data_IF_384221961876
#
_entry.id   IF_384221961876
#
_cell.length_a   1.000
_cell.length_b   1.000
_cell.length_c   1.000
_cell.angle_alpha   90.00
_cell.angle_beta   90.00
_cell.angle_gamma   90.00
#
_symmetry.space_group_name_H-M   'P 1'
#
loop_
_entity.id
_entity.type
_entity.pdbx_description
1 polymer ?
#
# COMPACT_ATOMS: atom_id res chain seq x y z
N UNK A 1 28.85 1.95 -9.12
CA UNK A 1 27.70 1.63 -10.13
C UNK A 1 26.83 0.67 -9.76
N UNK A 2 27.46 -0.87 -8.60
CA UNK A 2 26.70 -1.47 -7.99
C UNK A 2 25.53 -1.33 -7.01
N UNK A 3 25.80 -0.29 -6.22
CA UNK A 3 24.90 0.21 -5.21
C UNK A 3 23.51 0.47 -6.39
N UNK A 4 23.77 1.08 -7.03
CA UNK A 4 23.03 1.99 -8.28
C UNK A 4 21.93 1.14 -8.61
N UNK A 5 22.18 -0.05 -9.40
CA UNK A 5 21.89 -0.94 -9.65
C UNK A 5 20.93 -1.88 -8.88
N UNK A 6 21.35 -2.33 -7.29
CA UNK A 6 20.19 -2.30 -6.38
C UNK A 6 19.60 -1.96 -6.13
N UNK A 7 20.04 -0.99 -5.67
CA UNK A 7 18.58 0.31 -5.37
C UNK A 7 17.54 0.24 -6.63
N UNK A 8 17.75 0.04 -7.94
CA UNK A 8 16.96 0.14 -9.30
C UNK A 8 16.48 -0.89 -9.19
N UNK A 9 17.06 -2.42 -8.77
CA UNK A 9 16.45 -3.83 -8.69
C UNK A 9 15.20 -3.28 -7.61
N UNK A 10 15.71 -3.18 -6.10
CA UNK A 10 14.64 -3.14 -5.22
C UNK A 10 13.13 -2.70 -5.36
N UNK A 11 13.81 -1.17 -5.87
CA UNK A 11 12.39 -0.99 -6.34
C UNK A 11 11.52 -1.22 -7.87
N UNK A 12 11.82 -1.69 -8.34
CA UNK A 12 11.18 -2.80 -9.10
C UNK A 12 10.75 -3.85 -8.85
N UNK A 13 11.18 -4.63 -8.15
CA UNK A 13 10.77 -5.89 -7.61
C UNK A 13 9.62 -5.11 -6.74
N UNK A 14 9.87 -4.14 -5.52
CA UNK A 14 9.03 -3.70 -4.95
C UNK A 14 7.18 -2.93 -5.84
N UNK A 15 7.68 -2.55 -6.90
CA UNK A 15 7.13 -2.13 -7.39
C UNK A 15 5.95 -3.40 -8.51
N UNK A 16 6.96 -4.30 -8.79
CA UNK A 16 6.40 -5.79 -9.27
C UNK A 16 5.20 -6.52 -8.39
N UNK A 17 5.56 -7.13 -7.16
CA UNK A 17 4.73 -6.75 -6.17
C UNK A 17 3.70 -6.57 -5.59
N UNK A 18 3.80 -5.25 -5.51
CA UNK A 18 2.72 -4.25 -5.47
C UNK A 18 1.78 -3.94 -6.35
N UNK A 19 2.23 -4.40 -7.86
CA UNK A 19 1.33 -4.10 -8.83
C UNK A 19 0.52 -5.30 -8.92
N UNK A 20 1.25 -6.87 -8.40
CA UNK A 20 0.48 -7.75 -8.78
C UNK A 20 -0.41 -7.70 -7.17
N UNK A 21 -0.80 -7.16 -6.47
CA UNK A 21 -1.45 -6.90 -5.06
C UNK A 21 -2.49 -6.09 -5.84
N UNK A 22 -2.55 -4.67 -6.57
CA UNK A 22 -3.59 -3.76 -7.45
C UNK A 22 -4.23 -4.73 -8.32
N UNK A 23 -3.71 -5.77 -9.34
CA UNK A 23 -4.55 -6.23 -9.84
C UNK A 23 -5.34 -6.99 -9.00
N UNK A 24 -4.90 -7.84 -8.28
CA UNK A 24 -6.02 -8.30 -7.14
C UNK A 24 -7.12 -7.64 -6.74
N UNK A 25 -6.57 -6.25 -6.28
CA UNK A 25 -7.62 -5.48 -5.81
C UNK A 25 -8.45 -5.06 -6.59
N UNK A 26 -8.00 -4.99 -7.62
CA UNK A 26 -8.85 -4.36 -8.93
C UNK A 26 -10.20 -5.61 -9.37
N UNK A 27 -9.64 -6.75 -9.55
CA UNK A 27 -10.06 -8.03 -9.61
C UNK A 27 -11.66 -7.94 -8.86
N UNK A 28 -11.20 -8.12 -7.83
CA UNK A 28 -12.03 -7.92 -6.10
C UNK A 28 -13.23 -6.90 -6.17
N UNK A 29 -12.95 -5.25 -6.65
CA UNK A 29 -13.69 -4.58 -6.84
C UNK A 29 -14.58 -4.96 -8.01
N UNK A 30 -14.31 -5.17 -9.51
CA UNK A 30 -14.92 -5.34 -10.23
C UNK A 30 -15.78 -6.45 -10.19
N UNK A 31 -15.21 -7.75 -9.18
CA UNK A 31 -16.18 -8.77 -8.78
C UNK A 31 -17.54 -7.92 -7.83
N UNK A 32 -17.06 -7.36 -7.24
CA UNK A 32 -18.25 -6.87 -5.89
C UNK A 32 -18.87 -5.81 -6.54
N UNK A 33 -18.55 -4.76 -7.59
CA UNK A 33 -19.93 -4.50 -8.48
C UNK A 33 -20.55 -5.09 -9.08
N UNK A 34 -20.00 -6.32 -9.90
CA UNK A 34 -20.19 -6.89 -10.56
C UNK A 34 -21.68 -7.63 -9.70
N UNK A 35 -21.34 -8.18 -8.52
CA UNK A 35 -22.58 -8.34 -7.64
C UNK A 35 -23.73 -7.90 -6.86
N UNK A 36 -22.98 -6.28 -7.01
CA UNK A 36 -24.09 -5.25 -6.46
C UNK A 36 -24.67 -4.90 -7.65
N UNK A 37 -24.63 -5.09 -9.36
CA UNK A 37 -25.48 -4.79 -10.03
C UNK A 37 -26.33 -6.38 -10.11
N UNK A 38 -25.70 -7.66 -9.95
CA UNK A 38 -26.47 -8.88 -10.00
C UNK A 38 -27.92 -8.56 -9.06
N UNK A 39 -27.25 -8.24 -7.81
CA UNK A 39 -28.43 -8.00 -6.51
C UNK A 39 -29.80 -6.83 -6.40
N UNK A 40 -28.84 -5.22 -7.23
CA UNK A 40 -29.87 -4.56 -7.88
C UNK A 40 -31.28 -4.78 -8.66
N UNK A 41 -30.54 -5.66 -9.69
CA UNK A 41 -31.69 -6.42 -10.58
C UNK A 41 -32.66 -7.38 -9.95
N UNK A 42 -31.91 -7.69 -8.98
CA UNK A 42 -33.33 -8.91 -8.12
C UNK A 42 -33.90 -8.36 -7.27
N UNK A 43 -33.86 -7.03 -6.77
CA UNK A 43 -34.35 -6.02 -6.20
C UNK A 43 -35.76 -5.10 -6.95
N UNK A 44 -35.06 -4.86 -8.25
CA UNK A 44 -35.78 -4.19 -9.10
C UNK A 44 -36.74 -4.73 -9.80
N UNK A 45 -36.60 -6.29 -9.49
CA UNK A 45 -37.75 -7.09 -10.50
C UNK A 45 -39.26 -7.52 -8.83
N UNK A 46 -38.47 -6.78 -7.82
CA UNK A 46 -39.40 -7.55 -6.72
C UNK A 46 -40.72 -6.15 -6.34
N UNK A 47 -41.55 -6.02 -6.71
CA UNK A 47 -42.57 -4.71 -6.18
C UNK A 47 -42.80 -4.36 -4.89
N UNK A 48 -42.87 -5.22 -3.96
CA UNK A 48 -42.78 -5.68 -2.05
C UNK A 48 -41.83 -6.20 -2.00
N UNK A 49 -40.50 -5.55 -1.84
CA UNK A 49 -40.04 -5.37 -0.31
C UNK A 49 -38.88 -4.22 -0.54
N UNK A 50 -39.76 -2.78 0.54
CA UNK A 50 -38.88 -1.57 0.79
C UNK A 50 -37.62 -1.54 1.66
N UNK A 51 -37.90 -2.64 2.76
CA UNK A 51 -37.97 -2.07 4.45
C UNK A 51 -36.29 -3.18 4.54
N UNK A 52 -35.80 -3.66 4.16
CA UNK A 52 -34.72 -3.36 4.29
C UNK A 52 -33.59 -3.59 3.30
N UNK A 53 -33.26 -2.96 2.49
CA UNK A 53 -32.27 -2.62 1.47
C UNK A 53 -30.82 -3.15 1.98
N UNK A 54 -30.47 -4.13 2.88
CA UNK A 54 -28.98 -4.10 3.71
C UNK A 54 -28.44 -4.69 2.32
N UNK A 55 -27.44 -4.06 1.81
CA UNK A 55 -25.85 -4.66 1.15
C UNK A 55 -26.00 -6.42 1.64
N UNK A 56 -25.10 -7.35 1.07
CA UNK A 56 -25.16 -8.50 1.00
C UNK A 56 -23.86 -8.04 1.88
N UNK A 57 -23.39 -8.57 3.13
CA UNK A 57 -22.11 -8.21 3.99
C UNK A 57 -20.87 -8.79 2.92
N UNK A 58 -21.07 -9.72 2.53
CA UNK A 58 -19.97 -10.27 1.92
C UNK A 58 -19.74 -9.25 0.17
N UNK A 59 -20.40 -8.59 -0.17
CA UNK A 59 -20.12 -7.50 -1.33
C UNK A 59 -19.55 -6.40 -0.72
N UNK A 60 -20.04 -6.26 0.85
CA UNK A 60 -19.06 -5.07 1.36
C UNK A 60 -17.57 -5.30 1.41
N UNK A 61 -17.76 -6.42 2.13
CA UNK A 61 -16.36 -6.78 2.60
C UNK A 61 -15.53 -6.97 1.18
N UNK A 62 -16.33 -7.34 0.19
CA UNK A 62 -15.04 -7.46 -1.07
C UNK A 62 -14.87 -6.51 -1.86
N UNK A 63 -15.83 -5.37 -2.03
CA UNK A 63 -15.33 -3.92 -1.97
C UNK A 63 -14.52 -3.33 -1.51
N UNK A 64 -14.38 -3.46 -0.23
CA UNK A 64 -13.52 -2.78 0.93
C UNK A 64 -12.75 -3.30 1.07
N UNK A 65 -12.17 -4.72 0.88
CA UNK A 65 -10.94 -5.11 1.22
C UNK A 65 -10.28 -4.75 -0.35
N UNK A 66 -10.74 -4.39 -2.03
CA UNK A 66 -10.26 -4.26 -2.92
C UNK A 66 -9.74 -3.14 -3.06
N UNK A 67 -10.58 -2.17 -2.11
CA UNK A 67 -10.38 -0.71 -2.44
C UNK A 67 -9.19 -0.12 -1.68
N UNK A 68 -9.02 -1.05 -0.12
CA UNK A 68 -7.50 -1.38 0.76
C UNK A 68 -6.46 -1.40 -0.20
N UNK A 69 -6.67 -3.09 -0.87
CA UNK A 69 -5.44 -3.56 -1.85
C UNK A 69 -4.94 -2.38 -2.76
N UNK A 70 -6.04 -1.82 -3.87
CA UNK A 70 -5.90 -0.18 -4.30
C UNK A 70 -5.08 0.33 -3.73
N UNK A 71 -5.51 0.81 -2.61
CA UNK A 71 -4.91 2.30 -1.41
C UNK A 71 -3.56 1.84 -1.63
N UNK A 72 -3.01 0.12 -0.67
CA UNK A 72 -1.73 0.01 -0.55
C UNK A 72 -1.36 -0.34 -1.73
N UNK A 73 -1.25 -0.17 -3.13
CA UNK A 73 -0.51 -0.57 -4.08
C UNK A 73 -0.08 1.08 -4.02
N UNK A 74 -1.06 2.14 -4.45
CA UNK A 74 -1.01 3.23 -5.04
C UNK A 74 0.14 3.97 -3.82
N UNK A 75 0.19 3.88 -2.51
CA UNK A 75 1.23 3.96 -1.47
C UNK A 75 2.76 3.40 -1.11
N UNK A 76 2.66 1.85 -2.43
CA UNK A 76 4.06 1.45 -2.87
C UNK A 76 4.30 1.50 -3.95
N UNK A 77 3.76 2.21 -4.34
CA UNK A 77 4.82 2.53 -5.82
C UNK A 77 4.89 3.85 -5.45
N UNK A 78 4.12 4.80 -5.39
CA UNK A 78 4.69 6.36 -4.09
C UNK A 78 5.90 5.75 -3.64
N UNK A 79 5.61 5.34 -2.64
CA UNK A 79 6.63 4.90 -1.24
C UNK A 79 8.52 3.96 -2.26
N UNK A 80 8.19 3.17 -3.37
CA UNK A 80 9.11 2.95 -4.30
C UNK A 80 9.68 4.13 -5.18
N UNK A 81 8.99 4.69 -5.74
CA UNK A 81 9.07 5.93 -7.06
C UNK A 81 10.06 7.11 -5.93
N UNK A 82 9.52 7.68 -4.70
CA UNK A 82 9.95 8.94 -3.82
C UNK A 82 11.63 8.36 -3.11
N UNK A 83 11.01 6.96 -2.85
CA UNK A 83 12.25 6.33 -1.43
C UNK A 83 12.56 7.22 -0.31
N UNK A 84 11.49 8.16 0.00
CA UNK A 84 11.52 8.71 1.09
C UNK A 84 11.31 8.49 2.41
N UNK A 85 12.33 8.35 3.54
CA UNK A 85 11.66 7.73 4.72
C UNK A 85 10.80 7.81 5.44
N UNK A 86 9.82 9.19 5.35
CA UNK A 86 8.22 9.39 5.39
C UNK A 86 7.55 7.83 5.29
N UNK A 87 7.28 8.65 3.69
CA UNK A 87 5.96 7.71 2.79
C UNK A 87 6.69 5.82 2.76
N UNK A 88 7.92 5.62 2.98
CA UNK A 88 8.49 4.15 2.99
C UNK A 88 7.71 3.86 4.86
N UNK A 89 8.12 4.59 5.87
CA UNK A 89 7.74 4.24 6.77
C UNK A 89 6.56 4.00 6.94
N UNK A 90 5.59 5.00 6.10
CA UNK A 90 3.89 4.86 6.39
C UNK A 90 3.55 3.50 5.24
N UNK A 91 4.65 3.35 4.28
CA UNK A 91 3.94 2.04 3.63
C UNK A 91 4.14 1.01 4.50
N UNK A 92 5.27 0.58 4.83
CA UNK A 92 5.42 -0.23 6.43
C UNK A 92 4.56 -0.53 7.18
N UNK A 93 4.10 0.50 8.00
CA UNK A 93 3.15 0.62 8.83
C UNK A 93 1.88 -0.27 8.59
N UNK A 94 1.27 0.02 7.73
CA UNK A 94 0.45 -0.29 6.77
C UNK A 94 0.03 -1.30 6.38
N UNK A 95 1.57 -2.30 6.30
CA UNK A 95 1.68 -3.83 5.33
C UNK A 95 1.70 -4.75 6.49
N UNK A 96 2.41 -3.78 8.18
CA UNK A 96 2.09 -4.64 9.29
C UNK A 96 1.05 -4.84 9.92
N UNK A 97 0.21 -3.41 10.12
CA UNK A 97 -1.71 -3.82 10.62
C UNK A 97 -1.95 -4.53 9.80
N UNK A 98 -1.96 -4.63 8.16
CA UNK A 98 -2.53 -5.26 7.15
C UNK A 98 -2.32 -7.01 7.83
N UNK A 99 -0.81 -7.64 7.84
CA UNK A 99 -0.20 -8.35 8.79
C UNK A 99 -1.35 -9.17 10.31
N UNK A 100 -0.94 -8.11 10.89
CA UNK A 100 -2.13 -8.23 12.18
C UNK A 100 -3.22 -8.41 11.99
N UNK A 101 -3.78 -7.58 11.32
CA UNK A 101 -5.52 -7.91 10.77
C UNK A 101 -5.80 -9.12 10.09
N UNK A 102 -5.08 -9.98 9.72
CA UNK A 102 -5.10 -11.17 8.70
C UNK A 102 -4.96 -12.34 9.95
N UNK A 103 -3.41 -11.74 10.57
CA UNK A 103 -3.25 -12.90 11.77
C UNK A 103 -4.20 -12.75 12.64
N UNK A 104 -5.00 -11.81 13.11
CA UNK A 104 -6.57 -11.74 14.37
C UNK A 104 -7.39 -12.37 13.40
N UNK A 105 -7.86 -12.60 11.96
CA UNK A 105 -9.36 -13.11 11.51
C UNK A 105 -8.61 -14.30 11.15
N UNK A 106 -7.52 -14.92 10.70
CA UNK A 106 -6.71 -16.06 11.11
C UNK A 106 -7.09 -16.89 12.48
N UNK A 107 -6.58 -16.27 13.36
CA UNK A 107 -6.81 -16.82 14.81
C UNK A 107 -8.30 -16.61 14.96
N UNK A 108 -8.95 -15.85 14.90
CA UNK A 108 -10.57 -15.83 15.05
C UNK A 108 -11.15 -17.07 14.10
N UNK A 109 -11.11 -17.28 13.07
CA UNK A 109 -11.38 -17.96 12.42
C UNK A 109 -11.29 -19.64 12.97
N UNK A 110 -9.80 -19.94 13.67
CA UNK A 110 -9.17 -20.96 13.90
C UNK A 110 -9.40 -21.61 15.16
N UNK A 111 -9.80 -20.49 16.27
CA UNK A 111 -9.95 -20.57 17.53
C UNK A 111 -11.61 -20.28 17.92
N UNK A 112 -12.17 -19.64 17.12
CA UNK A 112 -13.70 -19.72 17.45
C UNK A 112 -14.41 -20.69 16.80
N UNK A 113 -14.68 -21.83 17.49
CA UNK A 113 -15.32 -23.23 16.73
C UNK A 113 -16.72 -22.90 16.90
N UNK A 114 -16.96 -21.96 16.92
CA UNK A 114 -18.62 -21.45 16.71
C UNK A 114 -18.97 -20.30 15.68
N UNK A 115 -17.46 -19.91 14.99
CA UNK A 115 -17.64 -19.03 14.16
C UNK A 115 -18.41 -18.73 12.67
N UNK A 116 -19.27 -20.15 12.40
CA UNK A 116 -20.30 -20.42 11.70
C UNK A 116 -21.93 -20.25 12.07
N UNK A 117 -21.83 -19.68 13.49
CA UNK A 117 -23.15 -18.89 14.26
C UNK A 117 -23.86 -17.73 13.86
N UNK A 118 -22.46 -16.96 13.77
CA UNK A 118 -22.08 -15.27 13.22
C UNK A 118 -22.53 -15.47 11.38
N UNK A 119 -22.58 -16.17 10.71
CA UNK A 119 -23.42 -16.17 8.94
C UNK A 119 -24.65 -15.77 9.15
N UNK A 120 -25.36 -15.20 8.39
CA UNK A 120 -26.72 -14.65 7.85
C UNK A 120 -27.52 -16.14 7.42
N UNK A 121 -28.41 -16.66 7.95
CA UNK A 121 -29.25 -17.38 7.78
C UNK A 121 -29.32 -17.92 6.09
N UNK A 122 -28.52 -19.22 5.51
CA UNK A 122 -28.60 -19.31 4.11
C UNK A 122 -29.70 -19.97 3.63
N UNK A 123 -30.57 -19.36 2.81
CA UNK A 123 -32.03 -19.64 2.20
C UNK A 123 -31.85 -20.31 0.98
N UNK A 124 -30.70 -20.37 0.56
CA UNK A 124 -30.07 -21.59 -0.48
C UNK A 124 -29.61 -23.14 -0.21
N UNK A 125 -29.46 -23.70 0.88
CA UNK A 125 -28.94 -24.38 1.54
C UNK A 125 -27.37 -25.06 0.75
N UNK A 126 -26.62 -23.61 -0.25
CA UNK A 126 -25.51 -24.39 -0.81
C UNK A 126 -24.30 -23.76 -0.19
N UNK A 127 -24.28 -23.35 1.06
CA UNK A 127 -23.38 -22.74 2.11
C UNK A 127 -22.85 -24.62 2.41
N UNK A 128 -23.47 -25.08 2.84
CA UNK A 128 -22.55 -26.50 3.21
C UNK A 128 -21.55 -26.78 1.86
N UNK A 129 -22.28 -27.06 0.87
CA UNK A 129 -21.36 -27.79 0.01
C UNK A 129 -20.07 -26.57 -0.37
N UNK A 130 -20.34 -26.01 -0.43
CA UNK A 130 -18.89 -24.08 -0.17
C UNK A 130 -18.25 -25.16 1.23
N UNK A 131 -18.62 -25.03 2.54
CA UNK A 131 -17.86 -25.42 3.41
C UNK A 131 -17.45 -26.92 3.41
N UNK A 132 -17.80 -27.86 2.77
CA UNK A 132 -17.59 -28.98 2.64
C UNK A 132 -15.45 -29.10 1.75
N UNK A 133 -16.36 -27.88 0.61
CA UNK A 133 -14.90 -27.67 -0.40
C UNK A 133 -13.92 -27.62 0.28
N UNK A 134 -14.39 -25.83 1.12
CA UNK A 134 -13.21 -26.14 1.65
C UNK A 134 -12.64 -26.34 2.83
N UNK A 135 -13.40 -26.94 3.34
CA UNK A 135 -12.72 -28.52 4.44
C UNK A 135 -11.87 -29.42 4.00
N UNK A 136 -12.28 -29.99 2.87
CA UNK A 136 -11.59 -30.45 1.79
C UNK A 136 -10.53 -29.99 1.64
N UNK A 137 -9.68 -29.12 1.01
CA UNK A 137 -8.85 -27.97 0.42
C UNK A 137 -8.35 -26.88 1.33
N UNK A 138 -8.44 -27.39 3.10
CA UNK A 138 -8.19 -26.07 3.81
C UNK A 138 -6.43 -26.36 3.57
N UNK A 139 -5.79 -27.42 3.56
CA UNK A 139 -4.17 -27.44 3.13
C UNK A 139 -3.85 -26.03 1.97
N UNK A 140 -4.71 -26.28 0.87
CA UNK A 140 -4.52 -25.01 -0.03
C UNK A 140 -4.63 -23.87 0.31
N UNK A 141 -5.81 -23.70 1.01
CA UNK A 141 -5.91 -22.31 1.83
C UNK A 141 -4.75 -21.66 2.86
N UNK A 142 -4.25 -22.94 3.69
CA UNK A 142 -3.31 -22.55 4.44
C UNK A 142 -1.90 -22.39 3.74
N UNK A 143 -1.47 -22.71 2.32
CA UNK A 143 -0.60 -22.65 1.96
C UNK A 143 -0.79 -21.07 1.36
N UNK A 144 -1.79 -20.79 0.12
CA UNK A 144 -1.91 -19.68 0.16
C UNK A 144 -2.05 -18.55 0.77
N UNK A 145 -2.29 -18.65 2.47
CA UNK A 145 -2.15 -17.33 3.55
C UNK A 145 -1.23 -17.22 3.58
N UNK A 146 -0.26 -18.36 3.95
CA UNK A 146 1.14 -18.39 3.93
C UNK A 146 2.10 -17.18 2.69
N UNK A 147 1.62 -17.96 1.46
CA UNK A 147 2.34 -17.01 0.42
C UNK A 147 1.79 -15.59 0.75
N UNK A 148 0.85 -15.03 0.87
CA UNK A 148 0.23 -13.85 1.24
C UNK A 148 1.26 -13.06 2.27
N UNK A 149 1.36 -13.89 3.60
CA UNK A 149 1.67 -13.24 4.36
C UNK A 149 3.18 -12.88 4.49
N UNK A 150 3.76 -14.45 3.42
CA UNK A 150 5.71 -14.04 2.80
C UNK A 150 5.59 -12.87 2.10
N UNK A 151 4.89 -12.39 0.67
CA UNK A 151 4.84 -11.53 0.16
C UNK A 151 4.43 -10.35 0.32
N UNK A 152 3.80 -10.12 2.06
CA UNK A 152 4.16 -8.49 2.69
C UNK A 152 5.07 -8.95 3.35
N UNK A 153 5.89 -9.45 3.58
CA UNK A 153 7.31 -9.78 4.80
C UNK A 153 8.28 -9.67 4.13
N UNK A 154 8.16 -10.03 2.33
CA UNK A 154 9.21 -9.56 1.51
C UNK A 154 8.91 -7.93 1.42
N UNK A 155 8.06 -7.50 1.14
CA UNK A 155 7.58 -6.17 0.88
C UNK A 155 8.29 -5.13 1.75
N UNK A 156 8.09 -5.89 3.22
CA UNK A 156 8.81 -5.33 4.65
C UNK A 156 9.84 -4.95 4.15
N UNK A 157 10.87 -6.19 3.94
CA UNK A 157 11.91 -6.37 3.86
C UNK A 157 12.98 -5.71 2.55
N UNK A 158 12.05 -5.53 1.55
CA UNK A 158 12.86 -4.71 0.34
C UNK A 158 12.63 -3.40 0.35
N UNK A 159 11.47 -2.96 1.27
CA UNK A 159 11.15 -1.35 1.59
C UNK A 159 12.50 -0.68 2.86
N UNK A 160 12.75 -2.31 3.61
CA UNK A 160 13.84 -1.66 4.99
C UNK A 160 15.29 -1.75 4.11
N UNK A 161 15.39 -2.10 2.78
CA UNK A 161 16.63 -2.47 2.15
C UNK A 161 16.52 -1.16 1.67
N UNK A 162 15.62 -0.49 1.11
CA UNK A 162 15.17 0.39 0.17
C UNK A 162 15.95 1.77 0.90
N UNK A 163 15.53 1.71 2.17
CA UNK A 163 15.35 2.82 3.29
C UNK A 163 16.94 2.84 3.45
N UNK A 164 17.44 1.74 4.20
CA UNK A 164 19.06 1.07 4.14
C UNK A 164 20.17 1.91 3.26
N UNK A 165 19.53 1.88 1.78
CA UNK A 165 20.74 1.90 0.71
C UNK A 165 21.09 3.28 0.91
N UNK A 166 20.25 4.15 1.45
CA UNK A 166 20.60 5.83 1.46
C UNK A 166 20.17 6.42 0.39
N UNK A 167 20.28 7.84 0.60
CA UNK A 167 19.45 8.48 -0.64
C UNK A 167 20.92 8.62 -1.56
N UNK A 168 21.01 8.07 -2.75
CA UNK A 168 21.97 8.10 -3.45
C UNK A 168 21.99 9.23 -4.15
N UNK A 169 23.33 10.11 -4.08
CA UNK A 169 23.16 11.58 -3.98
C UNK A 169 23.42 12.25 -5.51
N UNK A 170 22.76 11.15 -6.55
CA UNK A 170 23.07 11.52 -7.81
C UNK A 170 21.61 11.84 -8.45
N UNK A 171 19.97 12.03 -7.06
CA UNK A 171 19.00 12.64 -8.08
C UNK A 171 18.76 13.74 -7.88
N UNK A 172 19.89 14.41 -7.17
CA UNK A 172 19.18 15.89 -7.19
C UNK A 172 20.00 17.10 -8.38
N UNK A 173 20.37 16.47 -9.55
CA UNK A 173 21.10 17.29 -10.75
C UNK A 173 19.80 16.64 -12.01
N UNK A 174 19.09 16.76 -11.97
CA UNK A 174 18.19 16.35 -13.28
C UNK A 174 16.46 16.86 -13.02
N UNK A 175 16.49 18.20 -12.56
CA UNK A 175 15.24 19.00 -12.63
C UNK A 175 15.63 20.14 -12.68
N UNK A 176 15.88 20.84 -13.72
CA UNK A 176 15.93 21.91 -14.28
C UNK A 176 14.46 22.67 -14.60
N UNK A 177 14.71 23.25 -12.95
CA UNK A 177 13.21 24.35 -13.22
C UNK A 177 14.00 26.00 -12.30
N UNK A 178 13.97 26.64 -13.20
CA UNK A 178 14.69 28.00 -12.26
C UNK A 178 14.33 28.32 -11.20
N UNK A 179 14.88 28.67 -9.99
CA UNK A 179 14.61 29.09 -8.93
C UNK A 179 15.73 29.69 -8.17
N UNK A 180 16.41 30.53 -7.99
CA UNK A 180 17.46 31.54 -7.99
C UNK A 180 17.47 31.35 -6.49
N UNK A 181 18.74 31.05 -5.77
CA UNK A 181 18.92 30.62 -4.23
C UNK A 181 18.99 32.33 -3.87
N UNK A 182 17.96 32.60 -3.34
CA UNK A 182 17.92 33.87 -2.71
C UNK A 182 18.49 33.66 -1.27
N UNK A 183 19.48 33.44 -1.01
CA UNK A 183 20.41 33.61 -0.25
C UNK A 183 21.34 34.52 0.22
N UNK A 184 20.42 35.73 0.83
CA UNK A 184 21.57 37.46 1.37
C UNK A 184 21.94 36.31 2.14
N UNK A 185 23.33 37.29 2.51
CA UNK A 185 23.97 37.15 4.20
C UNK A 185 23.81 38.25 4.53
N UNK A 186 22.91 37.72 5.34
CA UNK A 186 22.79 39.28 7.19
C UNK A 186 23.56 38.84 8.34
N UNK A 187 24.95 39.80 8.35
CA UNK A 187 25.39 40.27 9.31
C UNK A 187 27.04 39.79 8.65
N UNK A 188 28.04 40.89 8.75
CA UNK A 188 29.37 41.29 8.57
C UNK A 188 29.51 41.89 10.15
N UNK A 189 29.98 41.35 10.82
CA UNK A 189 30.42 42.25 11.79
C UNK A 189 31.67 43.52 11.99
N UNK A 190 32.67 43.81 10.99
CA UNK A 190 33.29 43.78 10.52
C UNK A 190 33.45 45.11 10.45
N UNK A 191 33.26 46.18 10.53
CA UNK A 191 32.75 47.79 10.03
C UNK A 191 33.54 48.60 11.06
N UNK A 192 35.07 48.62 10.85
CA UNK A 192 35.83 49.76 11.20
C UNK A 192 36.42 50.46 10.04
N UNK A 193 36.56 51.78 9.72
CA UNK A 193 36.80 52.75 8.77
C UNK A 193 37.99 53.18 8.58
N UNK A 194 38.62 54.01 8.00
CA UNK A 194 39.35 54.55 6.37
C UNK A 194 40.99 55.61 7.03
N UNK A 195 42.16 54.89 6.39
CA UNK A 195 43.32 55.23 6.65
C UNK A 195 43.79 55.64 5.25
N UNK A 196 44.50 56.98 4.80
CA UNK A 196 44.68 57.68 4.40
C UNK A 196 46.54 57.10 3.68
N UNK A 197 46.95 56.95 2.92
CA UNK A 197 48.03 57.77 2.64
C UNK A 197 48.87 57.39 1.52
N UNK A 198 49.75 58.20 0.54
CA UNK A 198 49.93 58.34 -0.91
C UNK A 198 50.78 57.83 -1.85
N UNK A 199 50.40 57.89 -2.90
CA UNK A 199 51.34 58.08 -4.21
C UNK A 199 52.64 56.90 -4.32
N UNK A 200 53.34 57.54 -5.55
CA UNK A 200 54.53 56.81 -6.15
C UNK A 200 54.97 55.66 -6.00
N UNK A 201 55.71 54.87 -7.09
CA UNK A 201 55.95 55.20 -8.65
C UNK A 201 56.81 54.16 -8.68
N UNK A 202 57.20 53.52 -10.22
CA UNK A 202 57.99 53.15 -10.98
C UNK A 202 58.30 51.08 -10.99
N UNK A 203 58.12 50.63 -12.22
CA UNK A 203 58.65 50.92 -13.26
C UNK A 203 58.28 49.88 -14.24
#
# INVERSE_FOLDING_TARGET
>A
MAATVVRICLQSVLKAVNSLLGMVGIAMILYGLWMVRVWLRDIDGSPFDHHNVVLPWFTCTSLGAGFTLCMVTCIGHVAAKYAHGCCLSFYMLIIFLVILLELAVAADILLNSEWEKDLPYDPTGKFNDFKDFVESNLDIFQWIGLFIVLAQGLSIILATALRSAGPNQRSSYDGDEECPPERLPLINPNSHPPELHYRCQER
#
